data_IF_009829468052
#
_entry.id   IF_009829468052
#
_cell.length_a   1.000
_cell.length_b   1.000
_cell.length_c   1.000
_cell.angle_alpha   90.00
_cell.angle_beta   90.00
_cell.angle_gamma   90.00
#
_symmetry.space_group_name_H-M   'P 1'
#
loop_
_entity.id
_entity.type
_entity.pdbx_description
1 polymer ?
#
# COMPACT_ATOMS: atom_id res chain seq x y z
N UNK A 1 27.80 -34.62 -24.87
CA UNK A 1 27.06 -33.27 -25.59
C UNK A 1 26.06 -33.29 -24.55
N UNK A 2 25.47 -34.19 -23.20
CA UNK A 2 23.95 -33.84 -22.71
C UNK A 2 24.72 -33.27 -21.48
N UNK A 3 25.86 -33.23 -20.59
CA UNK A 3 26.64 -32.47 -19.60
C UNK A 3 26.45 -31.13 -19.36
N UNK A 4 26.28 -30.28 -20.43
CA UNK A 4 26.50 -28.61 -20.91
C UNK A 4 25.25 -27.83 -20.99
N UNK A 5 24.14 -29.69 -21.13
CA UNK A 5 22.34 -28.94 -21.53
C UNK A 5 21.81 -28.16 -19.93
N UNK A 6 22.28 -29.47 -18.62
CA UNK A 6 21.72 -29.83 -17.70
C UNK A 6 22.24 -28.64 -16.38
N UNK A 7 23.20 -28.16 -16.83
CA UNK A 7 24.29 -27.06 -16.27
C UNK A 7 23.58 -25.93 -16.45
N UNK A 8 23.10 -25.61 -17.51
CA UNK A 8 22.09 -24.19 -17.98
C UNK A 8 20.97 -23.84 -18.19
N UNK A 9 20.20 -25.61 -17.58
CA UNK A 9 19.04 -25.39 -17.35
C UNK A 9 18.90 -24.61 -15.80
N UNK A 10 19.51 -25.76 -15.24
CA UNK A 10 19.71 -25.32 -13.87
C UNK A 10 19.87 -24.13 -13.04
N UNK A 11 20.87 -23.33 -14.13
CA UNK A 11 21.02 -21.75 -14.14
C UNK A 11 19.68 -20.96 -14.51
N UNK A 12 18.83 -21.32 -15.65
CA UNK A 12 18.43 -20.55 -16.11
C UNK A 12 17.15 -20.63 -15.13
N UNK A 13 16.89 -22.04 -14.16
CA UNK A 13 15.67 -22.73 -13.34
C UNK A 13 15.95 -21.90 -12.18
N UNK A 14 17.21 -21.43 -11.47
CA UNK A 14 17.81 -20.47 -10.41
C UNK A 14 17.73 -18.87 -10.89
N UNK A 15 17.38 -18.47 -12.19
CA UNK A 15 17.60 -17.19 -12.50
C UNK A 15 16.14 -16.90 -12.60
N UNK A 16 14.72 -17.82 -13.06
CA UNK A 16 13.65 -17.38 -13.17
C UNK A 16 12.99 -17.53 -11.78
N UNK A 17 13.29 -18.19 -10.57
CA UNK A 17 13.76 -18.12 -8.97
C UNK A 17 12.99 -17.06 -8.61
N UNK A 18 13.70 -15.77 -9.15
CA UNK A 18 13.90 -14.39 -8.26
C UNK A 18 13.01 -13.30 -8.96
N UNK A 19 11.77 -13.68 -10.22
CA UNK A 19 10.70 -13.05 -10.40
C UNK A 19 9.60 -12.93 -9.43
N UNK A 20 10.14 -12.34 -8.29
CA UNK A 20 9.11 -11.82 -7.26
C UNK A 20 8.40 -10.52 -8.15
N UNK A 21 7.25 -10.84 -9.01
CA UNK A 21 6.21 -9.63 -9.32
C UNK A 21 6.17 -8.58 -8.52
N UNK A 22 6.84 -7.76 -9.26
CA UNK A 22 6.23 -6.28 -8.82
C UNK A 22 4.92 -5.88 -7.73
N UNK A 23 5.13 -5.62 -6.50
CA UNK A 23 3.53 -5.11 -6.40
C UNK A 23 2.92 -3.99 -6.78
N UNK A 24 2.13 -3.83 -8.16
CA UNK A 24 1.46 -2.77 -7.98
C UNK A 24 0.49 -1.79 -7.31
N UNK A 25 0.58 -0.98 -7.25
CA UNK A 25 -0.60 -0.03 -6.19
C UNK A 25 -1.58 0.88 -7.03
N UNK A 26 -3.07 0.71 -6.92
CA UNK A 26 -3.79 1.24 -7.57
C UNK A 26 -5.19 2.34 -6.56
N UNK A 27 -4.73 3.44 -6.39
CA UNK A 27 -5.84 4.06 -6.03
C UNK A 27 -6.71 4.50 -6.79
N UNK A 28 -7.81 5.04 -6.13
CA UNK A 28 -8.99 5.69 -6.36
C UNK A 28 -8.76 7.64 -6.91
N UNK A 29 -8.91 7.67 -8.07
CA UNK A 29 -8.66 9.37 -8.40
C UNK A 29 -8.96 10.16 -7.52
N UNK A 30 -8.25 11.53 -7.77
CA UNK A 30 -8.52 12.46 -6.58
C UNK A 30 -10.01 12.90 -6.53
N UNK A 31 -10.53 12.92 -5.55
CA UNK A 31 -11.75 13.47 -4.59
C UNK A 31 -11.78 15.15 -4.04
N UNK A 32 -12.77 15.95 -4.77
CA UNK A 32 -12.98 17.06 -3.97
C UNK A 32 -14.14 16.64 -3.14
N UNK A 33 -14.02 16.96 -1.64
CA UNK A 33 -15.10 17.13 -0.50
C UNK A 33 -15.28 17.92 0.29
N UNK A 34 -16.49 18.31 0.45
CA UNK A 34 -17.00 19.33 1.66
C UNK A 34 -16.76 18.81 3.01
N UNK A 35 -16.68 19.96 3.58
CA UNK A 35 -16.71 19.97 5.26
C UNK A 35 -17.80 18.98 5.62
N UNK A 36 -17.52 18.45 6.53
CA UNK A 36 -18.03 17.64 7.34
C UNK A 36 -18.91 16.07 6.19
N UNK A 37 -18.92 16.54 5.05
CA UNK A 37 -19.04 14.82 4.13
C UNK A 37 -17.99 13.76 5.00
N UNK A 38 -18.17 12.67 4.29
CA UNK A 38 -17.37 11.25 4.38
C UNK A 38 -16.88 10.76 3.39
N UNK A 39 -15.56 10.78 3.12
CA UNK A 39 -14.59 10.38 2.42
C UNK A 39 -14.02 8.43 2.44
N UNK A 40 -14.04 7.78 1.19
CA UNK A 40 -13.67 7.07 1.15
C UNK A 40 -12.45 6.93 0.11
N UNK A 41 -11.12 6.27 0.06
CA UNK A 41 -10.21 5.94 -0.58
C UNK A 41 -9.94 4.74 -0.63
N UNK A 42 -10.08 3.90 -1.41
CA UNK A 42 -9.69 2.81 -2.10
C UNK A 42 -8.17 2.63 -2.48
N UNK A 43 -8.12 1.81 -2.09
CA UNK A 43 -6.41 1.07 -2.34
C UNK A 43 -6.10 -0.87 -2.82
N UNK A 44 -6.14 -1.00 -3.86
CA UNK A 44 -5.56 -2.00 -4.15
C UNK A 44 -4.16 -2.68 -4.91
N UNK A 45 -3.75 -3.45 -4.26
CA UNK A 45 -2.79 -4.05 -4.38
C UNK A 45 -2.64 -5.48 -5.67
N UNK A 46 -2.08 -5.97 -6.38
CA UNK A 46 -1.85 -6.52 -7.01
C UNK A 46 -1.87 -7.76 -6.89
N UNK A 47 -1.33 -8.17 -6.10
CA UNK A 47 -1.26 -9.49 -5.03
C UNK A 47 -1.52 -9.36 -3.18
N UNK A 48 -2.03 -10.32 -2.75
CA UNK A 48 -2.46 -10.11 -1.40
C UNK A 48 -1.49 -10.08 -0.43
N UNK A 49 -1.49 -8.85 0.02
CA UNK A 49 -0.51 -8.53 1.06
C UNK A 49 -0.62 -8.35 2.71
N UNK A 50 -1.57 -9.55 2.62
CA UNK A 50 -2.35 -9.83 4.44
C UNK A 50 -1.70 -11.12 4.40
N UNK A 51 -0.61 -11.03 3.91
CA UNK A 51 -0.18 -12.79 4.73
C UNK A 51 -0.37 -13.52 6.13
N UNK A 52 -0.99 -14.42 6.72
CA UNK A 52 -0.65 -14.73 8.17
C UNK A 52 -1.20 -13.73 9.06
N UNK A 53 -2.02 -13.09 8.38
CA UNK A 53 -2.42 -11.58 9.25
C UNK A 53 -1.26 -10.04 10.15
N UNK A 54 -0.25 -10.18 9.06
CA UNK A 54 0.26 -9.68 9.37
C UNK A 54 0.41 -8.03 7.53
N UNK A 55 -0.53 -7.84 7.98
CA UNK A 55 -0.71 -6.85 6.96
C UNK A 55 0.33 -5.73 6.96
N UNK A 56 1.57 -5.48 5.85
CA UNK A 56 2.71 -5.10 5.68
C UNK A 56 1.83 -3.96 4.89
N UNK A 57 0.98 -3.17 5.39
CA UNK A 57 -0.16 -2.24 4.81
C UNK A 57 -0.21 -0.98 5.71
N UNK A 58 0.29 0.46 4.91
CA UNK A 58 0.09 1.13 6.03
C UNK A 58 -0.48 2.64 4.65
N UNK A 59 -1.20 3.83 5.37
CA UNK A 59 -2.20 5.00 4.97
C UNK A 59 -1.20 5.79 5.10
N UNK A 60 -0.68 7.03 4.53
CA UNK A 60 -0.13 8.28 4.52
C UNK A 60 -0.97 9.35 4.02
N UNK A 61 -0.84 10.51 4.85
CA UNK A 61 -0.58 11.41 3.97
C UNK A 61 0.24 12.64 4.28
N UNK A 62 0.82 13.05 2.78
CA UNK A 62 1.57 14.29 2.63
C UNK A 62 0.66 15.72 2.19
N UNK A 63 0.99 16.56 3.29
CA UNK A 63 0.47 17.96 3.14
C UNK A 63 1.79 18.54 2.14
N UNK A 64 1.45 19.54 1.20
CA UNK A 64 2.60 20.70 0.25
C UNK A 64 3.29 21.09 1.39
N UNK A 65 4.71 20.65 0.94
CA UNK A 65 5.70 21.17 1.51
C UNK A 65 6.28 20.17 2.99
N UNK A 66 5.32 19.09 3.35
CA UNK A 66 5.63 18.29 4.54
C UNK A 66 6.31 17.06 3.93
N UNK A 67 6.82 16.38 5.18
CA UNK A 67 7.27 15.00 4.57
C UNK A 67 5.59 14.19 4.74
N UNK A 68 5.51 12.94 4.42
CA UNK A 68 4.30 11.95 4.87
C UNK A 68 4.45 11.41 5.98
N UNK A 69 3.57 11.66 6.63
CA UNK A 69 2.74 11.15 7.93
C UNK A 69 1.72 10.26 8.09
N UNK A 70 2.49 9.15 8.39
CA UNK A 70 1.57 7.56 9.35
C UNK A 70 0.18 7.88 9.75
N UNK A 71 -1.00 7.67 9.27
CA UNK A 71 -2.32 8.03 9.64
C UNK A 71 -2.96 6.33 10.38
N UNK A 72 -2.70 5.03 9.10
CA UNK A 72 -3.14 4.06 9.74
C UNK A 72 -1.61 2.77 9.30
N UNK A 73 -1.66 2.09 9.97
CA UNK A 73 -0.90 0.94 9.77
C UNK A 73 -1.70 -0.67 10.41
N UNK A 74 -0.85 -1.41 9.69
CA UNK A 74 -1.32 -3.24 9.77
C UNK A 74 -3.02 -2.96 8.83
N UNK A 75 -3.29 -1.82 8.03
CA UNK A 75 -4.34 -1.74 7.26
C UNK A 75 -5.66 -0.74 8.48
N UNK A 76 -5.47 -0.94 9.77
CA UNK A 76 -6.74 -0.60 10.47
C UNK A 76 -6.32 -0.49 11.68
N UNK A 77 -5.17 -0.17 12.13
CA UNK A 77 -4.48 0.38 13.39
C UNK A 77 -4.36 2.10 13.25
N UNK A 78 -5.32 2.48 13.69
CA UNK A 78 -4.82 3.92 13.96
C UNK A 78 -3.45 4.15 14.80
N UNK A 79 -2.52 5.63 13.90
CA UNK A 79 -1.50 6.20 14.15
C UNK A 79 -1.91 6.79 15.47
N UNK A 80 -1.17 6.94 16.61
CA UNK A 80 -1.24 7.76 17.90
C UNK A 80 -1.21 9.48 17.12
N UNK A 81 -2.34 9.90 17.56
CA UNK A 81 -1.93 11.34 17.45
C UNK A 81 -3.11 11.62 15.99
N UNK A 82 -3.80 10.67 15.28
CA UNK A 82 -4.60 10.55 14.21
C UNK A 82 -5.57 10.95 14.92
N UNK A 83 -6.48 12.12 14.43
CA UNK A 83 -7.66 12.07 14.68
C UNK A 83 -8.83 11.08 14.87
N UNK A 84 -9.59 11.12 15.32
CA UNK A 84 -10.63 9.73 15.30
C UNK A 84 -11.05 9.37 14.27
N UNK A 85 -11.32 10.04 13.39
CA UNK A 85 -12.04 10.65 12.17
C UNK A 85 -12.14 9.51 11.22
N UNK A 86 -10.22 9.70 10.80
CA UNK A 86 -9.58 8.32 10.25
C UNK A 86 -10.05 6.91 10.37
N UNK A 87 -10.44 5.96 9.64
CA UNK A 87 -10.24 4.57 10.00
C UNK A 87 -9.63 4.20 8.46
N UNK A 88 -8.86 2.62 8.78
CA UNK A 88 -8.95 1.75 8.09
C UNK A 88 -9.30 0.60 8.01
N UNK A 89 -9.63 -0.26 6.77
CA UNK A 89 -10.70 -1.14 6.67
C UNK A 89 -9.76 -1.94 5.30
N UNK A 90 -10.09 -3.24 5.36
CA UNK A 90 -9.78 -4.13 3.98
C UNK A 90 -9.10 -5.18 4.43
N UNK A 91 -8.35 -6.26 3.66
CA UNK A 91 -7.96 -7.78 4.04
C UNK A 91 -7.37 -7.85 2.20
N UNK A 92 -6.53 -8.74 2.39
CA UNK A 92 -5.99 -9.34 1.34
C UNK A 92 -5.48 -8.29 -0.16
N UNK A 93 -5.93 -7.51 -0.93
CA UNK A 93 -5.62 -6.97 -1.86
C UNK A 93 -6.05 -5.43 -1.98
N UNK A 94 -7.95 -5.09 -1.27
CA UNK A 94 -8.61 -4.38 -1.04
C UNK A 94 -8.42 -3.71 0.09
N UNK A 95 -8.03 -2.37 -0.24
CA UNK A 95 -7.56 -0.88 1.19
C UNK A 95 -8.71 -0.41 0.88
N UNK A 96 -9.26 0.04 2.48
CA UNK A 96 -9.92 1.70 2.28
C UNK A 96 -9.56 2.28 3.53
N UNK A 97 -9.15 3.90 3.16
CA UNK A 97 -9.50 4.82 3.92
C UNK A 97 -11.06 5.30 4.23
N UNK A 98 -11.16 5.40 5.17
CA UNK A 98 -12.18 6.34 5.47
C UNK A 98 -11.98 7.29 6.48
N UNK A 99 -12.63 8.74 5.74
CA UNK A 99 -12.37 9.70 6.95
C UNK A 99 -14.07 10.45 6.76
N UNK A 100 -14.65 10.49 8.38
CA UNK A 100 -15.44 10.78 8.53
C UNK A 100 -15.93 12.31 8.67
N UNK A 101 -16.60 13.50 8.60
CA UNK A 101 -16.56 15.24 8.81
C UNK A 101 -15.39 15.30 8.44
N UNK A 102 -14.99 15.37 7.11
CA UNK A 102 -13.98 15.55 6.56
C UNK A 102 -13.60 17.44 7.08
N UNK A 103 -12.53 17.77 6.88
CA UNK A 103 -12.08 18.73 7.79
C UNK A 103 -10.63 19.92 6.41
N UNK A 104 -11.22 21.36 6.70
CA UNK A 104 -10.06 21.96 5.78
C UNK A 104 -8.83 21.68 5.40
N UNK A 105 -8.34 21.02 7.02
CA UNK A 105 -6.78 20.80 7.51
C UNK A 105 -6.56 19.55 6.57
N UNK A 106 -7.68 18.18 6.49
CA UNK A 106 -7.74 16.85 5.51
C UNK A 106 -7.28 16.84 4.34
N UNK A 107 -6.96 18.40 3.55
CA UNK A 107 -6.34 18.52 2.31
C UNK A 107 -5.05 18.25 2.24
N UNK A 108 -4.92 17.13 1.07
CA UNK A 108 -3.89 16.77 0.84
C UNK A 108 -3.46 15.61 0.36
N UNK A 109 -2.09 15.12 -0.35
CA UNK A 109 -1.90 13.47 -1.03
C UNK A 109 -1.96 12.36 0.16
N UNK A 110 -2.50 11.41 -0.29
CA UNK A 110 -3.07 10.39 0.51
C UNK A 110 -2.21 8.74 -0.07
N UNK A 111 -1.33 8.53 0.26
CA UNK A 111 -1.13 7.25 -0.19
C UNK A 111 -1.21 5.87 0.65
N UNK A 112 -1.41 4.68 0.06
CA UNK A 112 -1.15 3.24 0.59
C UNK A 112 0.32 2.89 -0.18
N UNK A 113 0.65 2.63 1.08
CA UNK A 113 2.13 1.73 0.72
C UNK A 113 1.94 0.02 1.24
N UNK A 114 2.38 -0.98 0.60
CA UNK A 114 2.44 -2.40 1.38
C UNK A 114 4.27 -2.18 1.15
N UNK A 115 5.05 -3.13 2.29
CA UNK A 115 5.85 -3.47 2.67
C UNK A 115 6.46 -4.52 1.36
N UNK A 116 5.75 -5.03 0.67
CA UNK A 116 6.09 -6.03 -0.56
C UNK A 116 5.97 -5.48 -1.90
N UNK A 117 5.39 -4.06 -1.66
CA UNK A 117 5.72 -2.98 -2.99
C UNK A 117 7.16 -2.46 -2.57
N UNK A 118 7.84 -2.31 -1.01
CA UNK A 118 9.15 -1.77 -1.02
C UNK A 118 10.36 -2.19 -1.65
N UNK A 119 10.52 -3.67 -1.81
CA UNK A 119 11.41 -4.04 -2.19
C UNK A 119 11.56 -3.83 -3.59
N UNK A 120 11.20 -3.24 -4.18
CA UNK A 120 11.14 -2.09 -5.35
C UNK A 120 12.02 -1.36 -4.91
N UNK A 121 12.42 -0.58 -4.14
CA UNK A 121 13.39 0.66 -4.24
C UNK A 121 14.47 0.62 -3.70
N UNK A 122 15.48 -0.31 -2.97
CA UNK A 122 16.74 -0.83 -2.83
C UNK A 122 17.23 -0.55 -4.39
N UNK A 123 18.34 0.13 -5.07
CA UNK A 123 18.86 -0.14 -6.14
C UNK A 123 19.52 -1.23 -6.11
#
# INVERSE_FOLDING_TARGET
>A
TICEVHHLLIFFLLCVSECRGQISVTQSPSTAAQPGETVKISCKTSSDVGHWGNYCFAWYLQKPGEAPKLLIYLANSRQSGTPSRFSGSGSNSDFTLTISGVQTEDAGHYYCLSAESINAFTQ
#
